data_IF_525252047193
#
_entry.id   IF_525252047193
#
_cell.length_a   1.000
_cell.length_b   1.000
_cell.length_c   1.000
_cell.angle_alpha   90.00
_cell.angle_beta   90.00
_cell.angle_gamma   90.00
#
_symmetry.space_group_name_H-M   'P 1'
#
loop_
_entity.id
_entity.type
_entity.pdbx_description
1 polymer ?
#
# COMPACT_ATOMS: atom_id res chain seq x y z
N UNK A 1 20.17 11.58 -14.74
CA UNK A 1 21.26 10.55 -13.28
C UNK A 1 22.49 10.00 -14.41
N UNK A 2 22.69 9.39 -13.55
CA UNK A 2 24.04 8.59 -14.36
C UNK A 2 24.99 7.17 -12.81
N UNK A 3 24.81 6.28 -13.14
CA UNK A 3 24.87 5.45 -12.47
C UNK A 3 26.72 4.66 -12.63
N UNK A 4 27.39 4.15 -11.90
CA UNK A 4 29.04 3.74 -11.68
C UNK A 4 28.87 2.42 -11.08
N UNK A 5 29.62 1.67 -11.04
CA UNK A 5 29.93 0.49 -10.08
C UNK A 5 29.19 -0.84 -9.95
N UNK A 6 28.11 -0.58 -11.39
CA UNK A 6 27.17 -1.55 -11.67
C UNK A 6 25.83 -1.33 -11.37
N UNK A 7 25.15 -0.16 -10.38
CA UNK A 7 24.36 0.24 -9.84
C UNK A 7 24.47 0.38 -8.49
N UNK A 8 25.79 0.32 -8.12
CA UNK A 8 26.26 0.63 -6.54
C UNK A 8 26.30 2.44 -5.95
N UNK A 9 26.19 2.95 -6.89
CA UNK A 9 27.05 4.64 -6.90
C UNK A 9 25.62 5.04 -7.69
N UNK A 10 25.01 5.86 -7.70
CA UNK A 10 24.18 6.79 -8.43
C UNK A 10 24.45 8.67 -8.01
N UNK A 11 24.70 9.32 -9.64
CA UNK A 11 24.54 10.42 -9.00
C UNK A 11 23.56 11.47 -10.05
N UNK A 12 22.71 12.07 -8.93
CA UNK A 12 21.53 12.67 -9.90
C UNK A 12 21.94 14.36 -10.22
N UNK A 13 21.70 14.67 -11.21
CA UNK A 13 21.58 16.36 -11.23
C UNK A 13 20.30 17.32 -11.13
N UNK A 14 20.30 18.07 -10.55
CA UNK A 14 18.77 18.65 -10.04
C UNK A 14 19.10 19.73 -10.92
N UNK A 15 17.62 20.25 -11.62
CA UNK A 15 17.43 21.67 -12.05
C UNK A 15 17.74 22.40 -11.56
N UNK A 16 18.10 23.79 -12.06
CA UNK A 16 18.32 25.38 -10.92
C UNK A 16 16.94 25.74 -10.79
N UNK A 17 15.65 25.92 -11.50
CA UNK A 17 14.82 26.25 -11.65
C UNK A 17 13.76 25.65 -10.82
N UNK A 18 13.72 24.64 -9.44
CA UNK A 18 12.51 24.17 -8.46
C UNK A 18 12.76 25.25 -7.57
N UNK A 19 11.05 25.75 -7.30
CA UNK A 19 11.01 26.22 -6.16
C UNK A 19 10.46 25.85 -5.01
N UNK A 20 10.58 25.76 -3.59
CA UNK A 20 9.57 25.91 -2.63
C UNK A 20 8.94 26.82 -2.58
N UNK A 21 7.66 26.55 -2.55
CA UNK A 21 6.43 27.74 -1.74
C UNK A 21 5.41 27.78 -1.16
N UNK A 22 5.00 28.62 -0.54
CA UNK A 22 3.97 28.56 0.13
C UNK A 22 2.22 27.76 -0.41
N UNK A 23 1.51 28.16 0.32
CA UNK A 23 0.23 27.56 -0.01
C UNK A 23 -0.51 28.66 -1.25
N UNK A 24 -0.23 29.75 -1.15
CA UNK A 24 -0.50 30.79 -1.77
C UNK A 24 0.60 30.83 -3.81
N UNK A 25 1.39 30.12 -3.34
CA UNK A 25 2.10 29.37 -4.84
C UNK A 25 3.49 31.07 -4.89
N UNK A 26 3.64 31.66 -3.80
CA UNK A 26 4.39 32.62 -3.23
C UNK A 26 5.77 31.86 -3.21
N UNK A 27 6.84 32.49 -3.56
CA UNK A 27 8.38 32.20 -3.41
C UNK A 27 8.62 31.90 -1.98
N UNK A 28 9.24 30.80 -1.48
CA UNK A 28 9.95 30.60 -0.14
C UNK A 28 11.78 30.43 -0.24
N UNK A 29 11.81 29.81 -1.27
CA UNK A 29 13.18 29.21 -1.13
C UNK A 29 13.31 28.29 -2.42
N UNK A 30 14.96 28.22 -3.32
CA UNK A 30 14.89 27.48 -4.07
C UNK A 30 15.01 26.18 -3.37
N UNK A 31 15.05 25.11 -4.54
CA UNK A 31 15.56 23.54 -4.09
C UNK A 31 16.82 23.49 -4.11
N UNK A 32 17.31 23.12 -3.43
CA UNK A 32 18.92 22.14 -3.32
C UNK A 32 18.73 20.99 -2.96
N UNK A 33 20.08 20.52 -3.76
CA UNK A 33 20.57 19.12 -2.73
C UNK A 33 20.64 19.22 -1.56
N UNK A 34 20.32 19.56 -0.56
CA UNK A 34 20.34 20.20 1.08
C UNK A 34 19.13 19.59 1.45
N UNK A 35 17.89 19.35 0.43
CA UNK A 35 16.74 18.98 0.94
C UNK A 35 16.65 17.71 0.98
N UNK A 36 17.38 17.03 0.22
CA UNK A 36 17.23 15.57 0.03
C UNK A 36 18.40 15.49 1.27
N UNK A 37 19.12 15.64 1.59
CA UNK A 37 19.95 15.22 2.74
C UNK A 37 19.23 15.59 4.32
N UNK A 38 18.21 16.93 3.99
CA UNK A 38 17.32 16.67 5.24
C UNK A 38 16.16 16.20 5.66
N UNK A 39 15.68 15.47 4.20
CA UNK A 39 15.04 14.55 4.11
C UNK A 39 15.06 13.04 4.50
N UNK A 40 16.56 12.58 3.75
CA UNK A 40 16.89 11.79 4.53
C UNK A 40 17.18 11.46 5.84
N UNK A 41 18.20 12.52 6.63
CA UNK A 41 17.93 12.64 8.08
C UNK A 41 17.14 12.74 8.90
N UNK A 42 16.05 13.43 8.40
CA UNK A 42 14.70 13.01 9.37
C UNK A 42 13.58 11.76 9.22
N UNK A 43 14.05 11.16 8.21
CA UNK A 43 13.40 9.48 7.69
C UNK A 43 14.15 8.58 8.61
N UNK A 44 15.52 8.50 8.62
CA UNK A 44 16.39 7.86 9.29
C UNK A 44 16.70 8.04 10.64
N UNK A 45 16.13 9.07 11.17
CA UNK A 45 16.06 9.22 12.91
C UNK A 45 15.46 9.13 13.43
N UNK A 46 15.33 7.93 14.15
CA UNK A 46 14.02 7.43 14.72
C UNK A 46 13.04 8.22 15.85
N UNK A 47 13.65 9.73 16.59
CA UNK A 47 13.07 10.32 17.32
C UNK A 47 12.51 11.41 16.69
N UNK A 48 12.69 11.83 14.75
CA UNK A 48 12.28 12.46 14.28
C UNK A 48 11.23 11.79 13.42
N UNK A 49 10.88 10.33 12.99
CA UNK A 49 10.07 9.88 12.31
C UNK A 49 10.22 8.27 12.78
N UNK A 50 8.68 8.13 13.64
CA UNK A 50 8.23 7.08 13.75
C UNK A 50 7.43 5.84 12.61
N UNK A 51 7.49 6.14 11.35
CA UNK A 51 7.07 5.65 10.44
C UNK A 51 8.06 4.80 9.19
N UNK A 52 6.88 3.19 9.21
CA UNK A 52 8.09 2.43 8.38
C UNK A 52 8.56 2.88 6.68
N UNK A 53 8.51 3.84 6.74
CA UNK A 53 9.38 4.48 5.47
C UNK A 53 10.61 4.22 5.51
N UNK A 54 11.71 3.87 6.63
CA UNK A 54 13.10 3.67 6.83
C UNK A 54 13.30 3.01 6.25
N UNK A 55 11.98 1.70 6.11
CA UNK A 55 12.54 0.14 6.02
C UNK A 55 13.67 -0.10 4.51
N UNK A 56 12.86 1.01 3.58
CA UNK A 56 13.75 0.64 1.92
C UNK A 56 14.99 1.82 1.93
N UNK A 57 15.06 2.65 2.99
CA UNK A 57 16.59 3.63 3.18
C UNK A 57 17.41 2.80 3.37
N UNK A 58 16.74 2.01 4.51
CA UNK A 58 18.12 0.77 5.49
C UNK A 58 18.49 -0.40 4.56
N UNK A 59 17.49 -1.08 3.81
CA UNK A 59 17.47 -1.90 3.07
C UNK A 59 18.97 -1.77 2.07
N UNK A 60 18.49 0.21 1.55
CA UNK A 60 19.23 0.15 -0.14
C UNK A 60 19.94 0.95 0.33
N UNK A 61 20.45 1.77 1.33
CA UNK A 61 21.72 3.09 1.64
C UNK A 61 22.80 2.59 2.33
N UNK A 62 23.77 2.67 2.01
CA UNK A 62 24.60 2.32 2.56
C UNK A 62 24.79 2.91 4.16
N UNK A 63 25.25 2.33 5.17
CA UNK A 63 25.33 2.94 6.35
C UNK A 63 24.04 3.64 7.41
N UNK A 64 22.58 3.23 6.29
CA UNK A 64 21.53 3.77 7.00
C UNK A 64 21.08 2.84 7.87
N UNK A 65 21.13 1.59 8.13
CA UNK A 65 20.98 0.95 9.07
C UNK A 65 21.44 1.05 10.37
N UNK A 66 22.95 1.37 10.44
CA UNK A 66 23.88 1.74 11.60
C UNK A 66 23.13 3.44 12.06
N UNK A 67 23.07 4.38 11.42
CA UNK A 67 22.56 5.61 11.46
C UNK A 67 21.30 5.48 12.52
N UNK A 68 20.36 4.81 11.73
CA UNK A 68 18.92 4.44 12.70
C UNK A 68 18.96 4.27 14.20
N UNK A 69 19.55 2.65 14.10
CA UNK A 69 20.25 2.49 15.43
C UNK A 69 21.14 3.22 16.05
N UNK A 70 21.59 4.54 15.98
CA UNK A 70 22.63 4.75 16.42
C UNK A 70 21.26 6.32 16.68
N UNK A 71 20.46 6.61 16.25
CA UNK A 71 19.55 7.78 16.54
C UNK A 71 18.81 7.28 17.56
N UNK A 72 18.29 5.68 17.71
CA UNK A 72 17.46 5.17 18.69
C UNK A 72 17.77 4.89 20.01
N UNK A 73 19.87 4.69 20.06
CA UNK A 73 20.08 4.98 21.23
C UNK A 73 20.54 6.00 21.89
N UNK A 74 19.95 7.19 21.68
CA UNK A 74 19.91 8.49 22.21
C UNK A 74 18.91 8.90 22.86
N UNK A 75 18.70 9.95 23.73
CA UNK A 75 17.42 10.78 24.34
C UNK A 75 17.38 11.48 22.77
N UNK A 76 15.92 11.37 23.05
CA UNK A 76 14.80 12.22 21.95
C UNK A 76 15.70 13.61 21.92
N UNK A 77 16.14 14.58 23.01
CA UNK A 77 16.71 15.78 22.83
C UNK A 77 17.72 16.12 21.72
N UNK A 78 18.67 14.75 22.42
CA UNK A 78 19.86 14.87 21.44
C UNK A 78 19.93 14.34 19.78
N UNK A 79 18.47 13.71 19.99
CA UNK A 79 18.31 13.01 18.56
C UNK A 79 17.40 14.06 17.89
N UNK A 80 16.86 14.95 18.32
CA UNK A 80 16.39 16.14 17.98
C UNK A 80 17.09 16.94 17.21
N UNK A 81 18.16 17.03 17.59
CA UNK A 81 19.35 18.41 17.44
C UNK A 81 20.09 17.74 16.56
N UNK A 82 20.24 16.49 16.17
CA UNK A 82 21.15 16.13 14.95
C UNK A 82 20.52 16.80 13.62
N UNK A 83 21.61 16.69 12.87
CA UNK A 83 21.77 17.09 11.09
C UNK A 83 21.93 16.64 10.23
N UNK A 84 22.20 17.22 9.52
CA UNK A 84 22.93 16.46 8.21
C UNK A 84 24.42 17.43 7.56
N UNK A 85 24.37 17.98 8.57
CA UNK A 85 25.65 19.13 8.27
C UNK A 85 27.08 18.41 8.10
N UNK A 86 27.91 18.89 7.29
CA UNK A 86 29.32 19.02 7.03
C UNK A 86 30.04 18.24 8.49
N UNK A 87 30.66 17.45 8.75
CA UNK A 87 30.70 16.75 9.86
C UNK A 87 29.68 16.35 11.05
N UNK A 88 28.67 16.17 10.63
CA UNK A 88 27.97 15.35 11.70
C UNK A 88 27.64 14.01 11.28
N UNK A 89 27.42 13.22 12.40
CA UNK A 89 27.56 12.11 12.24
C UNK A 89 26.37 10.96 11.07
N UNK A 90 25.51 11.73 10.63
CA UNK A 90 24.81 11.46 9.46
C UNK A 90 25.78 11.16 8.26
N UNK A 91 26.40 12.42 7.91
CA UNK A 91 27.46 12.56 7.12
C UNK A 91 28.46 11.65 6.91
N UNK A 92 29.23 11.02 8.36
CA UNK A 92 30.03 10.12 8.29
C UNK A 92 29.50 8.54 8.17
N UNK A 93 28.35 8.39 8.40
CA UNK A 93 27.53 7.21 8.18
C UNK A 93 27.20 6.97 7.13
N UNK A 94 26.12 7.81 6.63
CA UNK A 94 25.16 7.39 5.92
C UNK A 94 25.59 7.63 4.34
N UNK A 95 25.61 6.74 3.25
CA UNK A 95 25.71 6.84 1.82
C UNK A 95 25.00 7.63 1.07
N UNK A 96 25.35 9.29 1.37
CA UNK A 96 24.22 10.15 0.39
C UNK A 96 25.51 11.46 0.74
N UNK A 97 25.83 11.97 -0.69
CA UNK A 97 26.61 13.03 -0.16
C UNK A 97 26.08 14.03 -1.67
N UNK A 98 26.57 15.50 -1.18
CA UNK A 98 26.04 16.23 -1.80
C UNK A 98 26.86 17.69 -1.91
N UNK A 99 27.84 17.44 -3.16
CA UNK A 99 29.37 18.16 -3.55
C UNK A 99 28.77 19.29 -4.16
N UNK A 100 27.83 19.53 -4.63
CA UNK A 100 27.33 21.16 -4.58
C UNK A 100 26.05 21.08 -4.33
N UNK A 101 24.96 22.48 -4.81
CA UNK A 101 23.39 22.31 -4.50
C UNK A 101 22.60 21.84 -5.53
N UNK A 102 23.22 21.16 -6.68
CA UNK A 102 22.68 20.84 -7.62
C UNK A 102 23.22 19.04 -8.36
N UNK A 103 23.98 19.03 -7.08
CA UNK A 103 24.22 17.27 -7.22
C UNK A 103 24.56 16.31 -6.01
N UNK A 104 23.71 15.09 -6.25
CA UNK A 104 23.01 14.19 -5.16
C UNK A 104 23.70 13.32 -5.68
N UNK A 105 24.59 12.24 -4.37
CA UNK A 105 25.72 10.93 -4.92
C UNK A 105 25.01 10.37 -4.00
N UNK A 106 24.28 9.16 -4.11
CA UNK A 106 23.57 8.12 -3.33
C UNK A 106 25.02 6.72 -3.61
N UNK A 107 24.46 5.95 -2.43
CA UNK A 107 26.11 4.58 -2.62
C UNK A 107 25.01 4.01 -1.70
N UNK A 108 25.23 3.20 -2.38
CA UNK A 108 24.05 1.51 -2.18
C UNK A 108 24.64 0.50 -1.18
N UNK A 109 24.25 -0.27 -0.65
CA UNK A 109 24.19 -1.46 0.05
C UNK A 109 25.07 -2.41 -0.99
N UNK A 110 24.40 -2.55 -1.89
CA UNK A 110 24.71 -3.51 -2.82
C UNK A 110 24.16 -2.63 -4.91
N UNK A 111 24.47 -3.37 -5.30
CA UNK A 111 24.58 -3.67 -6.83
C UNK A 111 23.12 -3.10 -6.93
N UNK A 112 22.27 -1.82 -6.91
CA UNK A 112 21.25 -1.63 -7.23
C UNK A 112 20.37 -0.89 -8.80
N UNK A 113 20.50 -2.04 -9.72
CA UNK A 113 20.05 -1.22 -11.43
C UNK A 113 18.87 -0.26 -11.49
N UNK A 114 18.37 -0.32 -10.93
CA UNK A 114 16.70 -0.33 -10.11
C UNK A 114 16.67 1.30 -9.59
N UNK A 115 17.39 1.36 -9.02
CA UNK A 115 17.61 2.55 -7.83
C UNK A 115 16.90 4.08 -8.58
N UNK A 116 17.05 4.09 -9.59
CA UNK A 116 16.42 5.24 -9.59
C UNK A 116 14.70 5.50 -9.98
N UNK A 117 14.03 4.23 -9.93
CA UNK A 117 12.80 4.04 -9.88
C UNK A 117 12.42 4.06 -8.52
N UNK A 118 13.37 3.69 -7.16
CA UNK A 118 13.24 3.98 -6.01
C UNK A 118 13.20 5.55 -5.61
N UNK A 119 13.93 6.53 -6.57
CA UNK A 119 13.60 7.71 -5.78
C UNK A 119 12.62 8.69 -6.23
N UNK A 120 11.43 7.77 -6.88
CA UNK A 120 9.89 8.20 -6.24
C UNK A 120 9.04 7.90 -5.59
N UNK A 121 9.97 7.38 -4.59
CA UNK A 121 9.17 6.86 -2.89
C UNK A 121 9.16 8.03 -2.33
N UNK A 122 8.30 8.00 -1.23
CA UNK A 122 8.15 9.06 -0.20
C UNK A 122 9.70 9.20 0.94
N UNK A 123 10.35 8.32 1.07
CA UNK A 123 11.54 8.14 2.01
C UNK A 123 12.84 8.89 1.23
N UNK A 124 12.69 9.10 -0.15
CA UNK A 124 13.51 9.81 -0.53
C UNK A 124 13.08 10.93 -1.24
N UNK A 125 11.84 12.03 -0.72
CA UNK A 125 11.65 13.04 -1.03
C UNK A 125 11.96 14.26 -0.40
N UNK A 126 12.58 15.47 -1.02
CA UNK A 126 13.25 16.37 -0.40
C UNK A 126 12.22 16.89 0.68
N UNK A 127 13.23 17.45 1.92
CA UNK A 127 12.12 18.30 3.13
C UNK A 127 13.40 19.48 3.16
N UNK A 128 12.14 20.90 3.13
CA UNK A 128 12.83 22.00 3.19
C UNK A 128 13.40 21.82 4.25
N UNK A 129 15.09 22.55 4.62
CA UNK A 129 15.13 22.62 6.07
C UNK A 129 15.04 24.63 6.42
N UNK A 130 14.12 25.20 5.72
CA UNK A 130 13.62 26.38 5.98
C UNK A 130 12.23 26.19 6.98
N UNK A 131 11.53 25.14 6.09
CA UNK A 131 10.60 24.48 6.94
C UNK A 131 10.57 24.24 8.46
N UNK A 132 11.55 23.18 8.44
CA UNK A 132 11.93 23.16 10.12
C UNK A 132 12.16 24.54 10.77
N UNK A 133 13.26 25.23 10.36
CA UNK A 133 13.59 26.50 10.85
C UNK A 133 12.39 27.80 11.35
N UNK A 134 11.52 27.41 10.13
CA UNK A 134 10.25 28.51 10.30
C UNK A 134 9.08 27.50 11.55
N UNK A 135 9.01 26.48 11.47
CA UNK A 135 8.19 26.04 13.02
C UNK A 135 9.19 25.44 13.84
N UNK A 136 9.70 24.81 14.10
CA UNK A 136 10.56 23.92 14.96
C UNK A 136 10.88 22.57 14.56
N UNK A 137 12.10 21.97 14.69
CA UNK A 137 11.50 20.37 14.66
C UNK A 137 10.58 19.44 15.40
N UNK A 138 10.17 20.27 16.37
CA UNK A 138 9.56 19.43 17.62
C UNK A 138 7.60 19.35 16.29
N UNK A 139 8.04 20.57 15.92
CA UNK A 139 6.26 20.96 14.78
C UNK A 139 6.08 20.37 13.54
N UNK A 140 6.95 19.62 13.14
CA UNK A 140 7.23 19.68 11.56
C UNK A 140 5.74 18.67 11.50
N UNK A 141 5.92 18.18 12.53
CA UNK A 141 4.70 16.81 12.44
C UNK A 141 3.32 17.47 12.52
N UNK A 142 3.35 18.25 13.27
CA UNK A 142 1.93 19.16 13.24
C UNK A 142 1.83 20.24 11.63
N UNK A 143 2.60 19.81 10.76
CA UNK A 143 2.48 21.09 9.75
C UNK A 143 0.90 20.84 9.41
N UNK A 144 0.46 21.56 9.05
CA UNK A 144 -1.00 21.50 8.34
C UNK A 144 -0.87 22.18 6.41
N UNK A 145 -1.72 22.29 5.93
CA UNK A 145 -1.66 22.84 4.65
C UNK A 145 -1.53 24.41 4.44
N UNK A 146 -1.69 24.98 5.48
CA UNK A 146 -1.55 26.67 5.87
C UNK A 146 0.00 26.73 5.36
N UNK A 147 0.73 25.59 6.58
CA UNK A 147 1.77 26.17 6.81
C UNK A 147 2.97 25.46 6.13
N UNK A 148 2.46 24.57 4.90
CA UNK A 148 3.19 22.86 4.43
C UNK A 148 4.43 24.11 3.24
N UNK A 149 5.55 23.95 2.80
CA UNK A 149 5.96 24.41 1.47
C UNK A 149 5.73 23.24 0.38
N UNK A 150 5.79 23.60 -0.73
CA UNK A 150 5.57 22.67 -1.71
C UNK A 150 6.50 22.97 -2.64
N UNK A 151 6.46 22.05 -3.37
CA UNK A 151 7.28 22.16 -4.32
C UNK A 151 6.46 21.36 -5.79
N UNK A 152 5.47 20.66 -5.69
CA UNK A 152 4.58 20.14 -6.43
C UNK A 152 4.11 21.33 -7.41
N UNK A 153 3.66 20.41 -8.33
CA UNK A 153 2.40 21.15 -9.60
C UNK A 153 1.42 21.58 -9.01
N UNK A 154 1.03 21.42 -7.82
CA UNK A 154 -0.10 22.24 -7.05
C UNK A 154 0.41 22.70 -5.50
N UNK A 155 -0.46 23.29 -4.80
CA UNK A 155 -0.61 23.71 -3.61
C UNK A 155 -1.73 23.27 -3.00
N UNK A 156 -2.11 22.73 -1.53
CA UNK A 156 -2.79 22.30 -0.93
C UNK A 156 -3.56 23.59 -0.37
N UNK A 157 -4.88 24.36 -0.60
CA UNK A 157 -5.19 25.58 -0.22
C UNK A 157 -6.70 25.02 0.27
N UNK A 158 -7.41 23.75 0.21
CA UNK A 158 -8.15 23.49 1.14
C UNK A 158 -7.70 21.82 1.70
N UNK A 159 -7.72 21.71 2.50
CA UNK A 159 -8.27 20.50 3.72
C UNK A 159 -8.94 20.31 4.25
N UNK A 160 -10.22 19.59 4.25
CA UNK A 160 -11.23 19.33 5.13
C UNK A 160 -11.15 17.29 5.74
N UNK A 161 -10.76 17.28 6.72
CA UNK A 161 -10.55 15.86 7.44
C UNK A 161 -12.47 15.27 6.62
N UNK A 162 -12.22 14.09 6.36
CA UNK A 162 -13.29 13.82 5.64
C UNK A 162 -14.75 14.50 4.76
N UNK A 163 -14.39 15.76 4.34
CA UNK A 163 -14.59 16.67 4.00
C UNK A 163 -13.93 16.47 1.93
N UNK A 164 -13.09 17.73 1.71
CA UNK A 164 -13.25 18.47 0.75
C UNK A 164 -11.64 19.10 0.74
N UNK A 165 -11.07 18.38 -0.42
CA UNK A 165 -9.42 18.64 -0.55
C UNK A 165 -9.34 19.00 -1.99
N UNK A 166 -9.03 20.86 -1.74
CA UNK A 166 -8.63 21.30 -3.15
C UNK A 166 -7.39 21.31 -3.40
N UNK A 167 -6.91 21.51 -4.57
CA UNK A 167 -5.66 21.36 -4.90
C UNK A 167 -5.52 22.78 -5.83
N UNK A 168 -4.51 23.97 -5.71
CA UNK A 168 -4.65 25.08 -6.49
C UNK A 168 -3.41 24.85 -7.48
N UNK A 169 -3.05 25.32 -8.72
CA UNK A 169 -1.87 25.06 -9.34
C UNK A 169 -1.04 26.26 -8.95
N UNK A 170 -0.07 25.72 -8.92
CA UNK A 170 1.41 26.47 -8.52
C UNK A 170 2.08 27.23 -9.60
N UNK A 171 1.96 28.01 -9.54
CA UNK A 171 2.48 29.09 -10.69
C UNK A 171 3.96 28.91 -11.16
N UNK A 172 5.10 28.90 -9.65
CA UNK A 172 6.16 28.37 -9.82
C UNK A 172 6.78 26.99 -9.91
N UNK A 173 5.80 25.83 -10.29
CA UNK A 173 6.26 25.00 -10.81
C UNK A 173 7.00 24.71 -11.77
N UNK A 174 8.40 24.04 -11.93
CA UNK A 174 9.16 24.37 -12.79
C UNK A 174 8.53 24.12 -14.48
N UNK A 175 7.34 22.74 -14.15
CA UNK A 175 6.75 22.64 -15.77
C UNK A 175 5.61 22.22 -15.87
N UNK A 176 5.16 24.73 -15.90
CA UNK A 176 3.91 24.54 -16.02
C UNK A 176 3.22 23.98 -16.61
N UNK A 177 3.41 23.50 -17.97
CA UNK A 177 2.66 22.92 -19.19
C UNK A 177 2.45 21.34 -19.06
N UNK A 178 3.15 21.05 -18.10
CA UNK A 178 2.18 20.13 -17.89
C UNK A 178 0.99 19.80 -16.64
N UNK A 179 0.91 20.80 -15.89
CA UNK A 179 -0.37 21.29 -15.22
C UNK A 179 -1.43 21.78 -16.05
N UNK A 180 -2.72 20.48 -16.07
CA UNK A 180 -3.43 21.20 -17.20
C UNK A 180 -4.64 21.53 -16.61
N UNK A 181 -4.83 21.39 -15.05
CA UNK A 181 -6.02 22.00 -14.74
C UNK A 181 -5.70 22.96 -13.75
N UNK A 182 -6.04 24.72 -13.60
CA UNK A 182 -5.79 25.24 -12.57
C UNK A 182 -6.37 24.81 -11.09
N UNK A 183 -7.20 24.23 -10.99
CA UNK A 183 -7.86 23.88 -9.50
C UNK A 183 -8.02 21.99 -9.52
N UNK A 184 -7.70 21.73 -8.87
CA UNK A 184 -8.35 20.07 -8.61
C UNK A 184 -9.23 20.15 -7.39
N UNK A 185 -10.15 19.33 -7.45
CA UNK A 185 -11.23 18.98 -5.91
C UNK A 185 -11.69 17.79 -5.72
N UNK A 186 -11.11 17.32 -4.48
CA UNK A 186 -11.59 16.08 -4.24
C UNK A 186 -12.64 15.89 -3.03
N UNK A 187 -13.59 15.47 -3.03
CA UNK A 187 -15.17 15.06 -2.55
C UNK A 187 -15.19 13.94 -1.69
N UNK A 188 -15.01 14.01 -0.65
CA UNK A 188 -15.51 12.50 -0.08
C UNK A 188 -16.77 12.82 0.11
N UNK A 189 -17.62 11.57 0.31
CA UNK A 189 -18.85 11.51 0.33
C UNK A 189 -19.39 9.91 1.14
N UNK A 190 -19.90 9.90 1.46
CA UNK A 190 -20.94 8.10 2.41
C UNK A 190 -20.59 6.95 1.51
N UNK A 191 -21.16 7.17 0.04
CA UNK A 191 -21.24 6.31 -0.42
C UNK A 191 -21.08 6.21 -2.01
N UNK A 192 -20.79 5.51 -2.95
CA UNK A 192 -20.77 5.13 -4.15
C UNK A 192 -21.91 5.99 -4.70
N UNK A 193 -23.22 5.49 -4.02
CA UNK A 193 -24.67 5.74 -5.18
C UNK A 193 -24.46 7.21 -4.71
N UNK A 194 -24.13 8.12 -3.65
CA UNK A 194 -24.11 9.49 -3.47
C UNK A 194 -23.03 10.03 -4.48
N UNK A 195 -22.17 9.09 -4.68
CA UNK A 195 -21.05 9.86 -5.56
C UNK A 195 -21.69 9.73 -6.70
N UNK A 196 -22.18 8.84 -7.46
CA UNK A 196 -22.73 8.77 -8.49
C UNK A 196 -23.14 9.83 -8.96
N UNK A 197 -24.53 10.30 -7.49
CA UNK A 197 -25.75 10.91 -7.81
C UNK A 197 -24.99 12.78 -8.02
N UNK A 198 -24.27 12.56 -7.41
CA UNK A 198 -22.79 14.01 -7.84
C UNK A 198 -22.46 14.38 -9.14
N UNK A 199 -22.00 13.17 -9.84
CA UNK A 199 -21.37 12.75 -11.72
C UNK A 199 -22.82 12.82 -12.54
N UNK A 200 -24.23 12.75 -12.13
CA UNK A 200 -25.17 12.79 -12.72
C UNK A 200 -25.66 14.28 -12.67
N UNK A 201 -25.49 14.60 -11.47
CA UNK A 201 -25.94 16.65 -11.69
C UNK A 201 -24.72 17.76 -12.39
N UNK A 202 -23.49 16.67 -12.81
CA UNK A 202 -22.69 17.31 -13.12
C UNK A 202 -21.92 18.14 -12.25
N UNK A 203 -21.73 17.75 -10.71
CA UNK A 203 -21.25 18.61 -9.78
C UNK A 203 -19.83 17.95 -9.79
N UNK A 204 -19.41 17.03 -9.67
CA UNK A 204 -18.29 16.36 -10.23
C UNK A 204 -17.71 15.56 -11.89
N UNK A 205 -16.22 15.56 -12.33
CA UNK A 205 -16.08 15.08 -13.62
C UNK A 205 -16.16 13.76 -13.72
N UNK A 206 -15.67 13.08 -12.47
CA UNK A 206 -15.31 11.68 -12.49
C UNK A 206 -15.38 11.38 -11.49
N UNK A 207 -16.18 9.98 -11.44
CA UNK A 207 -16.83 8.88 -10.11
C UNK A 207 -16.23 7.37 -10.17
N UNK A 208 -16.07 6.79 -9.22
CA UNK A 208 -15.99 5.83 -9.19
C UNK A 208 -16.95 4.78 -8.95
N UNK A 209 -17.60 3.47 -9.94
CA UNK A 209 -18.48 3.38 -9.74
C UNK A 209 -18.70 2.38 -8.89
N UNK A 210 -19.85 1.89 -8.15
CA UNK A 210 -20.15 0.54 -7.25
C UNK A 210 -20.69 -0.07 -8.42
N UNK A 211 -20.85 -1.71 -7.85
CA UNK A 211 -21.57 -2.73 -8.53
C UNK A 211 -21.98 -2.73 -9.25
N UNK A 212 -23.53 -2.40 -8.66
CA UNK A 212 -25.08 -1.80 -9.10
C UNK A 212 -24.95 -0.76 -10.42
N UNK A 213 -24.05 0.37 -10.25
CA UNK A 213 -23.78 1.30 -11.72
C UNK A 213 -23.47 0.44 -12.34
N UNK A 214 -22.02 0.25 -11.81
CA UNK A 214 -21.37 -0.64 -13.53
C UNK A 214 -22.09 -1.63 -13.88
N UNK A 215 -22.63 -2.48 -13.23
CA UNK A 215 -23.83 -3.48 -13.81
C UNK A 215 -25.06 -2.89 -15.03
N UNK A 216 -25.83 -1.49 -14.11
CA UNK A 216 -26.94 -0.83 -14.85
C UNK A 216 -26.26 -0.23 -16.14
N UNK A 217 -25.03 0.29 -15.83
CA UNK A 217 -24.60 0.77 -17.44
C UNK A 217 -24.08 0.17 -17.94
N UNK A 218 -23.42 -0.30 -18.17
CA UNK A 218 -22.84 -1.87 -18.91
C UNK A 218 -24.00 -2.58 -19.80
N UNK A 219 -24.73 -3.36 -19.00
CA UNK A 219 -25.99 -4.12 -19.60
C UNK A 219 -26.62 -3.66 -20.85
N UNK A 220 -27.47 -1.58 -20.40
CA UNK A 220 -27.84 -0.88 -21.33
C UNK A 220 -27.06 0.08 -22.15
N UNK A 221 -26.70 -0.61 -23.65
CA UNK A 221 -26.15 0.23 -24.64
C UNK A 221 -26.58 1.67 -24.59
N UNK A 222 -28.10 1.59 -24.90
CA UNK A 222 -29.04 3.24 -24.38
C UNK A 222 -28.63 3.95 -23.28
N UNK A 223 -27.93 3.55 -21.82
CA UNK A 223 -27.44 4.24 -21.08
C UNK A 223 -26.90 5.66 -21.30
N UNK A 224 -27.11 7.09 -21.01
CA UNK A 224 -26.31 8.04 -21.40
C UNK A 224 -25.00 8.31 -20.79
N UNK A 225 -24.46 7.40 -20.06
CA UNK A 225 -23.10 7.25 -19.27
C UNK A 225 -22.49 5.69 -20.54
N UNK A 226 -23.04 5.06 -20.91
CA UNK A 226 -22.56 3.89 -21.44
C UNK A 226 -20.72 4.19 -22.30
N UNK A 227 -20.88 4.98 -23.27
CA UNK A 227 -19.89 5.16 -23.42
C UNK A 227 -18.86 6.33 -22.90
N UNK A 228 -18.94 6.17 -21.29
CA UNK A 228 -18.12 7.11 -20.79
C UNK A 228 -17.85 6.22 -19.98
N UNK A 229 -18.00 4.50 -19.75
CA UNK A 229 -17.26 3.87 -19.38
C UNK A 229 -15.94 3.51 -19.39
N UNK A 230 -14.66 3.48 -18.66
CA UNK A 230 -13.56 3.42 -19.06
C UNK A 230 -12.79 1.93 -17.84
N UNK A 231 -12.10 1.37 -18.27
CA UNK A 231 -11.39 0.52 -17.68
C UNK A 231 -10.26 1.19 -16.78
N UNK A 232 -10.22 0.65 -15.75
CA UNK A 232 -8.84 1.49 -15.23
C UNK A 232 -7.89 0.73 -15.41
N UNK A 233 -6.48 1.06 -15.61
CA UNK A 233 -5.00 -0.10 -15.65
C UNK A 233 -4.99 -0.98 -14.15
N UNK A 234 -4.91 -2.11 -14.23
CA UNK A 234 -4.50 -2.27 -13.63
C UNK A 234 -3.39 -1.94 -12.50
N UNK A 235 -4.45 -1.95 -10.72
CA UNK A 235 -2.74 -1.23 -10.01
C UNK A 235 -2.17 -2.67 -9.39
N UNK A 236 -0.85 -1.65 -9.13
CA UNK A 236 0.43 -2.60 -8.86
C UNK A 236 0.21 -3.22 -7.51
N UNK A 237 -0.51 -2.90 -7.23
CA UNK A 237 -0.97 -4.34 -5.58
C UNK A 237 -1.77 -5.12 -5.63
N UNK A 238 -0.90 -6.45 -4.91
CA UNK A 238 -1.22 -8.06 -4.94
C UNK A 238 -1.87 -7.68 -3.89
N UNK A 239 -3.39 -8.05 -3.63
CA UNK A 239 -3.88 -8.40 -2.68
C UNK A 239 -3.53 -9.91 -2.29
N UNK A 240 -3.28 -10.15 -0.57
CA UNK A 240 -3.40 -11.94 -0.39
C UNK A 240 -4.21 -11.71 0.96
N UNK A 241 -4.39 -12.92 0.91
CA UNK A 241 -5.19 -13.75 2.83
C UNK A 241 -3.53 -13.92 3.43
N UNK A 242 -3.75 -13.18 4.42
CA UNK A 242 -2.68 -13.37 5.62
C UNK A 242 -3.33 -14.23 6.77
N UNK A 243 -2.84 -15.61 6.59
CA UNK A 243 -3.58 -16.33 7.90
C UNK A 243 -2.72 -16.09 9.05
N UNK A 244 -3.69 -15.93 9.99
CA UNK A 244 -3.05 -15.73 11.84
C UNK A 244 -2.84 -17.09 12.29
N UNK A 245 -1.39 -17.11 12.63
CA UNK A 245 -1.33 -18.41 13.27
C UNK A 245 -1.30 -18.31 14.92
N UNK A 246 -1.30 -17.16 15.40
CA UNK A 246 -0.89 -17.40 17.01
C UNK A 246 -2.25 -16.03 17.28
N UNK A 247 -3.23 -16.64 16.71
CA UNK A 247 -4.44 -15.68 17.38
C UNK A 247 -4.48 -15.54 18.73
N UNK A 248 -4.83 -14.20 19.02
CA UNK A 248 -5.39 -14.03 20.66
C UNK A 248 -7.14 -14.10 20.69
N UNK A 249 -7.79 -14.38 21.79
CA UNK A 249 -8.95 -14.04 22.14
C UNK A 249 -9.25 -12.48 22.01
N UNK A 250 -10.53 -12.24 21.87
CA UNK A 250 -10.45 -10.59 21.27
C UNK A 250 -11.24 -9.64 22.78
N UNK A 251 -11.78 -10.91 23.35
CA UNK A 251 -11.65 -10.64 25.17
C UNK A 251 -10.56 -10.47 25.97
N UNK A 252 -9.58 -10.53 25.51
CA UNK A 252 -7.91 -10.88 26.17
C UNK A 252 -7.88 -11.91 27.13
N UNK A 253 -8.97 -13.28 26.72
CA UNK A 253 -8.54 -14.16 27.68
C UNK A 253 -7.43 -15.14 27.66
N UNK A 254 -6.50 -14.83 26.20
CA UNK A 254 -5.25 -15.89 25.92
C UNK A 254 -5.29 -15.81 24.52
N UNK A 255 -5.07 -17.15 24.22
CA UNK A 255 -4.64 -17.67 23.08
C UNK A 255 -5.76 -18.65 22.56
N UNK A 256 -6.44 -18.47 21.28
CA UNK A 256 -7.51 -18.74 20.56
C UNK A 256 -6.67 -20.40 19.86
N UNK A 257 -7.06 -21.32 20.88
CA UNK A 257 -6.25 -22.90 21.13
C UNK A 257 -7.37 -23.34 19.54
N UNK A 258 -8.81 -23.33 19.64
CA UNK A 258 -9.51 -23.79 18.54
C UNK A 258 -8.82 -23.59 17.34
N UNK A 259 -9.14 -21.80 17.02
CA UNK A 259 -8.51 -21.39 15.74
C UNK A 259 -6.91 -21.76 15.41
N UNK A 260 -5.86 -21.38 16.47
CA UNK A 260 -4.38 -21.67 16.33
C UNK A 260 -4.43 -23.34 15.80
N UNK A 261 -4.95 -24.41 16.61
CA UNK A 261 -4.48 -25.78 16.22
C UNK A 261 -5.32 -26.10 14.86
N UNK A 262 -6.61 -25.44 14.72
CA UNK A 262 -7.14 -25.66 13.04
C UNK A 262 -6.31 -24.84 11.63
N UNK A 263 -5.85 -24.32 12.20
CA UNK A 263 -5.15 -22.85 11.19
C UNK A 263 -3.48 -23.88 11.06
N UNK A 264 -3.07 -24.81 12.25
CA UNK A 264 -2.03 -25.02 11.95
C UNK A 264 -1.67 -26.66 11.23
N UNK A 265 -3.24 -27.43 10.99
CA UNK A 265 -2.85 -28.31 10.21
C UNK A 265 -3.32 -27.94 8.73
N UNK A 266 -2.61 -29.04 8.14
CA UNK A 266 -2.26 -28.54 6.44
C UNK A 266 -3.42 -28.83 6.02
N UNK A 267 -4.15 -30.04 6.11
CA UNK A 267 -5.73 -29.94 5.10
C UNK A 267 -6.46 -29.43 5.24
N UNK A 268 -6.42 -29.06 6.56
CA UNK A 268 -7.65 -27.50 7.13
C UNK A 268 -7.34 -26.09 5.94
N UNK A 269 -5.98 -25.83 5.64
CA UNK A 269 -5.53 -24.86 5.20
C UNK A 269 -5.88 -25.14 3.66
N UNK A 270 -5.59 -26.33 3.14
CA UNK A 270 -5.57 -26.76 2.07
C UNK A 270 -7.56 -27.11 1.71
N UNK A 271 -8.12 -27.32 2.31
CA UNK A 271 -9.70 -27.27 2.10
C UNK A 271 -9.95 -25.89 2.15
N UNK A 272 -9.99 -25.01 2.50
CA UNK A 272 -9.43 -23.39 2.17
C UNK A 272 -9.02 -22.47 1.08
N UNK A 273 -7.89 -23.34 0.68
CA UNK A 273 -7.17 -22.93 -0.39
C UNK A 273 -8.12 -23.48 -2.09
N UNK A 274 -8.70 -24.54 -1.92
CA UNK A 274 -8.97 -25.43 -3.25
C UNK A 274 -10.06 -25.31 -3.29
N UNK A 275 -11.22 -24.47 -1.81
CA UNK A 275 -12.21 -24.52 -1.84
C UNK A 275 -13.03 -23.85 -2.17
N UNK A 276 -12.37 -22.75 -1.42
CA UNK A 276 -13.17 -20.71 -1.73
C UNK A 276 -13.45 -20.26 -3.04
N UNK A 277 -14.68 -20.18 -3.16
CA UNK A 277 -14.38 -19.48 -4.23
C UNK A 277 -14.94 -18.06 -3.88
N UNK A 278 -13.73 -17.19 -4.33
CA UNK A 278 -14.01 -15.77 -4.31
C UNK A 278 -15.08 -15.15 -5.46
N UNK A 279 -15.29 -15.56 -6.53
CA UNK A 279 -16.20 -15.03 -7.35
C UNK A 279 -17.30 -13.75 -7.20
N UNK A 280 -18.28 -13.91 -6.01
CA UNK A 280 -18.92 -12.92 -5.92
C UNK A 280 -18.41 -11.47 -4.86
N UNK A 281 -17.05 -11.72 -4.43
CA UNK A 281 -16.16 -10.83 -3.90
C UNK A 281 -15.67 -10.54 -4.59
N UNK A 282 -14.87 -10.78 -5.83
CA UNK A 282 -14.30 -10.49 -6.97
C UNK A 282 -15.70 -9.38 -7.45
N UNK A 283 -16.63 -9.87 -7.81
CA UNK A 283 -17.76 -8.98 -8.60
C UNK A 283 -17.69 -7.41 -7.70
N UNK A 284 -17.43 -7.13 -6.48
CA UNK A 284 -17.26 -6.02 -5.82
C UNK A 284 -16.61 -5.23 -6.31
N UNK A 285 -15.39 -5.44 -6.68
CA UNK A 285 -14.46 -4.32 -7.59
C UNK A 285 -14.62 -4.80 -8.96
N UNK A 286 -14.94 -5.71 -9.60
CA UNK A 286 -15.38 -5.45 -11.25
C UNK A 286 -16.60 -6.42 -11.61
N UNK A 287 -17.11 -5.97 -11.48
CA UNK A 287 -18.80 -6.42 -11.75
C UNK A 287 -18.83 -6.96 -13.24
N UNK A 288 -18.10 -6.61 -14.37
CA UNK A 288 -18.30 -6.30 -15.80
C UNK A 288 -17.53 -8.07 -15.98
N UNK A 289 -16.43 -7.90 -15.20
CA UNK A 289 -15.04 -9.59 -15.36
C UNK A 289 -14.33 -9.68 -13.91
N UNK A 290 -14.75 -10.21 -13.38
CA UNK A 290 -14.53 -10.42 -11.91
C UNK A 290 -13.25 -11.33 -12.06
N UNK A 291 -13.14 -12.26 -13.05
CA UNK A 291 -12.02 -12.79 -13.52
C UNK A 291 -10.91 -12.10 -13.51
N UNK A 292 -10.99 -11.05 -13.66
CA UNK A 292 -9.36 -10.05 -13.73
C UNK A 292 -8.78 -9.79 -12.39
N UNK A 293 -9.65 -10.16 -11.37
CA UNK A 293 -9.51 -9.73 -10.00
C UNK A 293 -8.95 -10.85 -9.19
N UNK A 294 -8.77 -11.87 -10.09
CA UNK A 294 -7.52 -12.79 -9.59
C UNK A 294 -6.27 -13.01 -9.76
N UNK A 295 -5.40 -13.38 -8.48
CA UNK A 295 -3.97 -13.21 -8.74
C UNK A 295 -3.90 -14.17 -7.55
N UNK A 296 -3.00 -15.27 -8.26
CA UNK A 296 -2.78 -16.75 -7.65
C UNK A 296 -1.23 -16.52 -7.38
N UNK A 297 -0.37 -15.45 -7.79
CA UNK A 297 0.96 -14.76 -7.40
C UNK A 297 1.70 -13.99 -6.71
N UNK A 298 2.17 -14.06 -6.26
CA UNK A 298 3.03 -12.85 -5.26
C UNK A 298 3.56 -11.61 -5.81
N UNK A 299 4.28 -11.58 -7.01
CA UNK A 299 4.26 -10.56 -7.86
C UNK A 299 3.51 -10.60 -8.94
N UNK A 300 2.37 -9.74 -9.23
CA UNK A 300 1.20 -9.37 -10.42
C UNK A 300 2.01 -9.24 -11.64
N UNK A 301 0.81 -10.26 -12.29
CA UNK A 301 1.29 -9.71 -14.05
C UNK A 301 1.52 -8.21 -14.60
N UNK A 302 2.02 -8.15 -15.04
CA UNK A 302 2.88 -6.61 -15.90
C UNK A 302 3.20 -5.87 -15.48
N UNK A 303 3.80 -6.50 -14.26
CA UNK A 303 4.63 -5.70 -13.18
C UNK A 303 6.21 -5.44 -13.39
N UNK A 304 6.87 -6.66 -14.18
CA UNK A 304 8.02 -7.47 -14.12
C UNK A 304 8.41 -8.07 -15.08
N UNK A 305 8.80 -7.69 -16.23
CA UNK A 305 9.85 -8.56 -17.46
C UNK A 305 10.94 -9.33 -17.35
N UNK A 306 11.40 -9.93 -18.59
CA UNK A 306 12.78 -10.26 -18.31
C UNK A 306 13.03 -10.15 -19.52
N UNK A 307 14.51 -9.58 -19.82
CA UNK A 307 15.37 -8.76 -20.96
C UNK A 307 14.88 -9.43 -22.62
N UNK A 308 14.12 -10.57 -22.70
CA UNK A 308 13.35 -10.89 -23.70
C UNK A 308 11.59 -10.53 -23.88
N UNK A 309 11.34 -9.81 -22.98
CA UNK A 309 9.96 -9.32 -22.91
C UNK A 309 9.05 -10.19 -22.20
N UNK A 310 9.65 -11.36 -21.53
CA UNK A 310 8.11 -12.04 -21.02
C UNK A 310 8.09 -11.81 -19.68
N UNK A 311 7.05 -12.09 -19.49
CA UNK A 311 6.60 -11.39 -18.14
C UNK A 311 7.04 -12.88 -17.08
N UNK A 312 7.68 -12.38 -15.45
CA UNK A 312 7.74 -12.76 -14.90
C UNK A 312 7.05 -14.09 -13.82
N UNK A 313 5.36 -13.98 -13.96
CA UNK A 313 4.48 -14.02 -13.94
C UNK A 313 4.51 -15.65 -14.91
N UNK A 314 4.54 -15.62 -15.96
CA UNK A 314 4.51 -16.82 -16.83
C UNK A 314 5.87 -17.80 -16.55
N UNK A 315 6.92 -17.33 -16.03
CA UNK A 315 7.96 -18.37 -15.75
C UNK A 315 7.69 -18.93 -14.34
N UNK A 316 7.43 -17.87 -13.08
CA UNK A 316 6.50 -18.71 -11.97
C UNK A 316 5.31 -19.97 -12.56
N UNK A 317 4.69 -19.80 -13.23
CA UNK A 317 3.66 -20.68 -13.69
C UNK A 317 3.96 -22.02 -14.51
N UNK A 318 5.42 -21.63 -15.22
CA UNK A 318 5.95 -23.07 -16.02
C UNK A 318 6.50 -23.85 -14.47
N UNK A 319 7.05 -23.04 -13.63
CA UNK A 319 8.39 -24.05 -12.64
C UNK A 319 7.00 -23.97 -11.60
N UNK A 320 5.80 -23.70 -11.45
CA UNK A 320 4.73 -24.33 -10.68
C UNK A 320 3.80 -25.73 -10.82
N UNK A 321 4.21 -25.76 -12.88
CA UNK A 321 2.98 -26.58 -13.17
C UNK A 321 1.95 -26.60 -13.13
N UNK A 322 2.05 -24.70 -13.39
CA UNK A 322 0.13 -24.38 -13.46
C UNK A 322 -0.35 -24.42 -14.87
N UNK A 323 -0.48 -25.94 -15.60
CA UNK A 323 -1.03 -25.51 -16.79
C UNK A 323 -2.42 -25.63 -16.90
N UNK A 324 -2.94 -25.65 -16.23
CA UNK A 324 -4.55 -25.44 -16.05
C UNK A 324 -4.65 -23.15 -15.62
N UNK A 325 -3.67 -22.80 -15.47
CA UNK A 325 -4.30 -21.30 -15.72
C UNK A 325 -4.95 -20.95 -16.69
N UNK A 326 -5.93 -19.96 -16.09
CA UNK A 326 -6.74 -19.27 -17.11
C UNK A 326 -6.95 -17.71 -16.55
N UNK A 327 -6.88 -16.99 -17.20
CA UNK A 327 -7.49 -15.36 -16.92
C UNK A 327 -9.00 -15.39 -16.60
N UNK A 328 -9.43 -16.86 -16.79
CA UNK A 328 -11.52 -16.82 -17.02
C UNK A 328 -11.76 -17.90 -15.89
N UNK A 329 -11.19 -18.07 -14.68
CA UNK A 329 -11.48 -18.77 -13.61
C UNK A 329 -10.01 -19.00 -12.68
N UNK A 330 -10.59 -19.00 -11.17
CA UNK A 330 -9.49 -19.15 -10.03
C UNK A 330 -8.55 -20.60 -10.27
N UNK A 331 -7.65 -19.63 -10.67
CA UNK A 331 -6.68 -21.72 -10.80
C UNK A 331 -6.65 -22.79 -10.31
N UNK A 332 -6.76 -22.15 -8.74
CA UNK A 332 -6.33 -23.16 -7.75
C UNK A 332 -8.08 -24.00 -7.32
N UNK A 333 -9.14 -23.24 -8.15
CA UNK A 333 -10.13 -24.13 -7.22
C UNK A 333 -10.23 -25.30 -7.74
N UNK A 334 -10.82 -26.02 -6.34
CA UNK A 334 -10.71 -27.80 -6.85
C UNK A 334 -11.75 -28.25 -6.02
N UNK A 335 -12.89 -28.58 -6.13
CA UNK A 335 -13.93 -28.71 -5.46
C UNK A 335 -13.87 -30.37 -5.25
N UNK A 336 -13.05 -31.10 -5.67
CA UNK A 336 -13.03 -32.62 -4.94
C UNK A 336 -11.88 -32.29 -3.95
N UNK A 337 -10.47 -31.55 -4.17
CA UNK A 337 -9.69 -31.70 -3.19
C UNK A 337 -9.96 -30.92 -2.08
N UNK A 338 -10.86 -30.55 -2.13
CA UNK A 338 -11.24 -29.34 -1.09
C UNK A 338 -12.41 -30.01 -0.26
N UNK A 339 -12.90 -31.17 -0.72
CA UNK A 339 -13.76 -31.81 -0.14
C UNK A 339 -12.83 -33.33 0.64
N UNK A 340 -12.08 -33.33 -0.08
CA UNK A 340 -11.19 -34.68 0.70
C UNK A 340 -10.43 -34.08 1.33
N UNK A 341 -9.72 -32.41 1.27
CA UNK A 341 -9.04 -32.14 2.80
C UNK A 341 -9.57 -31.55 3.94
N UNK A 342 -11.23 -30.96 3.23
CA UNK A 342 -12.07 -31.21 4.91
C UNK A 342 -12.08 -32.04 5.47
N UNK A 343 -12.83 -33.15 4.88
CA UNK A 343 -13.05 -34.56 5.68
C UNK A 343 -11.91 -34.99 6.27
N UNK A 344 -10.32 -35.34 5.85
CA UNK A 344 -9.30 -35.20 6.22
C UNK A 344 -8.91 -34.36 7.89
N UNK A 345 -9.26 -33.10 7.61
CA UNK A 345 -8.85 -31.83 8.40
C UNK A 345 -10.01 -32.06 9.81
N UNK A 346 -11.35 -32.69 9.74
CA UNK A 346 -12.21 -32.53 10.45
C UNK A 346 -11.80 -34.01 11.44
N UNK A 347 -11.61 -35.11 10.26
CA UNK A 347 -10.99 -36.31 11.38
C UNK A 347 -9.77 -36.36 12.16
N UNK A 348 -8.59 -35.30 11.57
CA UNK A 348 -7.77 -34.92 12.15
C UNK A 348 -7.68 -34.11 13.72
N UNK A 349 -8.62 -33.09 13.35
CA UNK A 349 -8.52 -32.06 14.00
C UNK A 349 -9.81 -32.02 15.11
N UNK A 350 -10.60 -32.93 15.36
CA UNK A 350 -11.54 -33.81 16.20
C UNK A 350 -10.48 -34.72 17.32
N UNK A 351 -9.60 -35.46 16.67
CA UNK A 351 -8.83 -36.29 17.26
C UNK A 351 -8.50 -35.77 18.31
N UNK A 352 -7.77 -33.99 18.04
CA UNK A 352 -7.11 -33.12 18.48
C UNK A 352 -8.15 -32.29 19.78
N UNK A 353 -9.30 -32.48 19.69
CA UNK A 353 -10.14 -32.13 20.65
C UNK A 353 -11.14 -30.63 19.98
N UNK A 354 -10.82 -30.54 18.76
CA UNK A 354 -11.14 -29.40 17.72
C UNK A 354 -12.44 -29.51 17.84
N UNK A 355 -13.44 -28.49 17.87
CA UNK A 355 -15.18 -28.25 17.72
C UNK A 355 -15.02 -27.85 16.41
N UNK A 356 -16.25 -28.34 15.56
CA UNK A 356 -16.36 -27.97 14.61
C UNK A 356 -17.87 -27.01 14.37
N UNK A 357 -18.22 -26.03 14.15
CA UNK A 357 -17.55 -25.46 12.96
C UNK A 357 -16.23 -24.48 13.71
N UNK A 358 -15.00 -24.47 13.02
CA UNK A 358 -13.88 -23.44 13.36
C UNK A 358 -14.58 -21.90 12.98
N UNK A 359 -14.26 -21.19 14.26
CA UNK A 359 -14.76 -20.22 14.36
C UNK A 359 -13.45 -19.09 13.78
N UNK A 360 -13.92 -18.41 12.54
CA UNK A 360 -12.68 -17.21 12.24
C UNK A 360 -13.33 -15.96 12.52
N UNK A 361 -12.62 -15.21 13.44
CA UNK A 361 -12.53 -13.56 13.57
C UNK A 361 -12.59 -13.12 12.28
N UNK A 362 -12.84 -12.37 11.61
CA UNK A 362 -12.65 -11.58 10.36
C UNK A 362 -13.26 -9.80 10.58
N UNK A 363 -11.89 -9.53 10.99
CA UNK A 363 -12.62 -7.84 11.21
C UNK A 363 -12.50 -6.52 9.86
N UNK A 364 -12.95 -5.86 9.98
CA UNK A 364 -13.76 -4.70 9.09
C UNK A 364 -13.88 -3.19 9.63
N UNK A 365 -13.79 -2.54 9.05
CA UNK A 365 -14.20 -1.08 9.35
C UNK A 365 -15.35 -0.99 9.62
N UNK A 366 -15.62 -0.16 9.76
CA UNK A 366 -17.15 1.00 9.77
C UNK A 366 -17.94 1.12 8.88
N UNK A 367 -17.32 1.46 8.10
CA UNK A 367 -18.05 1.90 6.32
C UNK A 367 -19.04 0.99 5.95
N UNK A 368 -20.08 1.03 5.41
CA UNK A 368 -21.28 0.34 5.21
C UNK A 368 -20.62 -0.16 4.06
N UNK A 369 -19.49 0.06 3.05
CA UNK A 369 -18.66 -0.93 1.84
C UNK A 369 -17.82 -1.82 2.14
N UNK A 370 -17.24 -1.62 3.63
CA UNK A 370 -16.64 -2.47 4.46
C UNK A 370 -17.29 -3.70 5.09
N UNK A 371 -18.81 -3.53 5.31
CA UNK A 371 -19.68 -4.33 6.16
C UNK A 371 -19.86 -5.44 5.36
N UNK A 372 -20.47 -4.44 3.94
CA UNK A 372 -20.98 -5.48 2.45
C UNK A 372 -20.02 -6.14 2.26
N UNK A 373 -18.75 -5.46 2.10
CA UNK A 373 -17.80 -7.07 2.08
C UNK A 373 -17.30 -7.56 2.43
N UNK A 374 -17.20 -7.37 3.93
CA UNK A 374 -17.34 -8.65 5.15
C UNK A 374 -18.65 -9.93 5.02
N UNK A 375 -19.27 -9.47 4.53
CA UNK A 375 -20.98 -9.91 4.29
C UNK A 375 -20.40 -11.00 3.14
N UNK A 376 -19.84 -10.42 2.25
CA UNK A 376 -20.05 -11.44 0.91
C UNK A 376 -18.63 -12.42 1.02
N UNK A 377 -17.65 -11.79 1.74
CA UNK A 377 -16.39 -12.95 2.49
C UNK A 377 -16.97 -13.69 2.58
N UNK A 378 -17.53 -13.39 3.80
CA UNK A 378 -17.90 -14.38 4.76
C UNK A 378 -19.34 -16.23 3.91
N UNK A 379 -19.86 -15.30 3.35
CA UNK A 379 -20.82 -15.94 2.27
C UNK A 379 -19.80 -16.40 1.62
N UNK A 380 -18.89 -16.49 0.54
CA UNK A 380 -17.87 -17.39 -0.02
C UNK A 380 -17.52 -18.25 0.72
N UNK A 381 -16.89 -18.21 2.26
CA UNK A 381 -16.09 -19.18 2.68
C UNK A 381 -17.17 -20.35 3.37
N UNK A 382 -18.45 -19.92 3.57
CA UNK A 382 -19.64 -20.76 3.92
C UNK A 382 -20.43 -21.48 3.23
N UNK A 383 -20.43 -21.13 2.04
CA UNK A 383 -21.22 -21.63 0.91
C UNK A 383 -20.42 -22.56 0.49
N UNK A 384 -18.97 -22.08 0.14
CA UNK A 384 -17.62 -22.92 -0.32
C UNK A 384 -17.24 -24.45 0.23
N UNK A 385 -17.25 -24.12 1.71
CA UNK A 385 -16.92 -24.87 2.93
C UNK A 385 -18.27 -25.74 3.39
N UNK A 386 -19.01 -25.08 3.69
CA UNK A 386 -20.12 -25.46 4.63
C UNK A 386 -20.08 -24.63 5.90
N UNK A 387 -21.11 -24.25 5.97
CA UNK A 387 -21.20 -23.75 7.96
C UNK A 387 -21.00 -24.73 8.64
N UNK A 388 -20.87 -26.02 8.56
CA UNK A 388 -20.44 -27.14 9.29
C UNK A 388 -19.29 -27.40 9.51
N UNK A 389 -18.15 -26.48 9.16
CA UNK A 389 -17.08 -26.65 8.77
C UNK A 389 -16.01 -25.13 9.39
N UNK A 390 -16.48 -24.11 8.67
CA UNK A 390 -16.16 -23.01 9.14
C UNK A 390 -17.16 -21.72 9.33
N UNK A 391 -16.58 -21.31 10.63
CA UNK A 391 -17.71 -20.18 10.88
C UNK A 391 -16.76 -18.74 10.66
N UNK A 392 -16.91 -18.07 9.49
CA UNK A 392 -16.84 -16.48 9.59
C UNK A 392 -17.78 -15.86 10.66
N UNK A 393 -17.08 -15.22 11.71
CA UNK A 393 -17.65 -14.06 12.83
C UNK A 393 -17.23 -13.14 12.30
N UNK A 394 -18.15 -11.72 11.50
CA UNK A 394 -17.66 -10.57 11.38
C UNK A 394 -17.38 -9.68 12.97
N UNK A 395 -16.18 -9.16 12.83
CA UNK A 395 -16.01 -8.02 13.57
C UNK A 395 -15.80 -6.87 13.22
N UNK A 396 -15.88 -6.21 14.02
CA UNK A 396 -15.63 -3.79 13.52
C UNK A 396 -14.95 -3.41 14.48
N UNK A 397 -13.50 -2.65 14.13
CA UNK A 397 -13.15 -2.16 14.68
C UNK A 397 -13.58 -0.49 14.31
N UNK A 398 -13.26 0.37 15.42
CA UNK A 398 -13.47 1.28 15.40
C UNK A 398 -12.78 2.81 14.90
N UNK A 399 -11.61 2.85 15.53
CA UNK A 399 -10.70 3.97 15.37
C UNK A 399 -9.59 3.54 14.44
N UNK A 400 -8.56 2.54 14.25
CA UNK A 400 -7.54 2.10 14.02
C UNK A 400 -6.99 0.63 13.73
N UNK A 401 -7.53 -0.38 12.32
CA UNK A 401 -7.37 -1.25 12.57
C UNK A 401 -5.68 -2.01 13.08
N UNK A 402 -4.59 -1.42 12.78
CA UNK A 402 -3.38 -1.34 13.48
C UNK A 402 -3.32 -1.73 14.79
N UNK A 403 -3.64 -0.71 15.60
CA UNK A 403 -3.45 -1.18 16.71
C UNK A 403 -4.97 -1.53 17.74
N UNK A 404 -5.75 -1.56 16.89
CA UNK A 404 -7.00 -2.62 17.44
C UNK A 404 -7.08 -3.83 17.43
N UNK A 405 -6.60 -4.00 15.83
CA UNK A 405 -6.70 -5.95 15.40
C UNK A 405 -5.06 -6.38 15.53
N UNK A 406 -4.51 -5.76 14.44
CA UNK A 406 -3.03 -6.01 14.21
C UNK A 406 -2.45 -6.58 15.37
N UNK A 407 -1.96 -5.31 16.32
CA UNK A 407 -1.23 -5.49 17.12
C UNK A 407 -1.29 -5.95 18.31
N UNK A 408 -2.85 -6.53 18.79
CA UNK A 408 -3.53 -7.27 19.49
C UNK A 408 -3.52 -8.77 19.21
N UNK A 409 -3.19 -8.88 17.62
CA UNK A 409 -3.30 -10.22 17.16
C UNK A 409 -4.72 -10.88 17.33
N UNK A 410 -5.92 -10.05 17.16
CA UNK A 410 -7.26 -10.53 17.66
C UNK A 410 -7.89 -11.41 15.98
N UNK A 411 -7.58 -10.89 14.71
CA UNK A 411 -7.62 -11.66 13.45
C UNK A 411 -7.50 -13.18 13.58
N UNK A 412 -8.25 -13.77 12.61
CA UNK A 412 -8.04 -15.28 12.55
C UNK A 412 -7.37 -15.05 10.85
N UNK A 413 -7.39 -14.47 10.16
CA UNK A 413 -7.00 -13.61 8.59
C UNK A 413 -7.38 -12.32 8.61
N UNK A 414 -6.46 -11.88 7.64
CA UNK A 414 -7.08 -10.44 6.93
C UNK A 414 -6.70 -10.45 5.32
N UNK A 415 -7.08 -9.46 4.50
CA UNK A 415 -6.76 -9.61 3.16
C UNK A 415 -6.10 -8.39 3.22
N UNK A 416 -4.85 -8.31 2.44
CA UNK A 416 -4.24 -6.98 2.19
C UNK A 416 -3.55 -7.07 1.27
N UNK A 417 -3.44 -5.66 0.38
CA UNK A 417 -2.54 -5.64 -0.96
C UNK A 417 -1.13 -4.82 -0.38
N UNK A 418 -0.68 -5.41 -1.24
CA UNK A 418 1.22 -4.99 -0.85
C UNK A 418 1.02 -5.11 -2.57
N UNK A 419 1.74 -3.42 -2.55
CA UNK A 419 2.04 -2.35 -4.31
C UNK A 419 3.64 -2.01 -4.00
N UNK A 420 4.48 -3.26 -5.08
CA UNK A 420 5.96 -2.97 -5.22
C UNK A 420 6.18 -1.78 -5.02
N UNK A 421 7.41 -1.55 -4.82
CA UNK A 421 8.05 -0.41 -4.66
C UNK A 421 9.13 0.02 -5.62
N UNK A 422 9.41 -1.06 -6.45
CA UNK A 422 10.13 -1.11 -7.48
C UNK A 422 9.63 -2.17 -8.44
N UNK A 423 10.11 -2.21 -9.60
CA UNK A 423 10.16 -3.30 -10.87
C UNK A 423 10.81 -4.58 -10.54
N UNK A 424 11.08 -5.29 -9.78
CA UNK A 424 12.03 -6.26 -9.66
C UNK A 424 11.13 -7.26 -8.70
N UNK A 425 10.96 -8.60 -8.54
CA UNK A 425 10.71 -9.87 -7.77
C UNK A 425 10.56 -9.31 -6.46
N UNK A 426 11.83 -9.40 -6.04
CA UNK A 426 12.08 -8.60 -4.74
C UNK A 426 11.34 -8.46 -3.49
N UNK A 427 11.09 -6.98 -4.42
CA UNK A 427 10.21 -6.52 -3.39
C UNK A 427 8.41 -6.60 -3.24
N UNK A 428 8.02 -7.90 -3.55
CA UNK A 428 7.09 -8.33 -3.40
C UNK A 428 7.35 -10.03 -2.46
N UNK A 429 8.74 -10.57 -2.19
CA UNK A 429 9.04 -11.31 -1.46
C UNK A 429 9.45 -11.19 0.00
N UNK A 430 9.53 -9.85 0.20
CA UNK A 430 10.65 -9.55 1.52
C UNK A 430 9.44 -9.39 2.31
#
# INVERSE_FOLDING_TARGET
>A
WESSDNGKTWTFKLRDNAKWVDVNGKEKAAVTSADWATGMEWVLNFHKNSSFNSATLVDMIDGAAEYLEYTKGLDASEALALGWEEGSKFREMVGIDIPDEHTIVYTCTREIPYFASITTTSCLYPLAQGLIDEVGVENVNAVTNKNMWYNSCYTMTTYEHGGEVTLTKNPLYWDTDCTLFNTVTYKTVESSDMAYMLYENGEIDHVSLGQSQMTTIYEDENHPFHNYLVESTPGRTSNQMHINFDKNMADGSGKDVQWNTAVANEAFRKAMFYGVDFTEYFKRFNAIDPMKCTNDFYTRSGVVYTTDGTDYVELVRDLMEMDDYSDTKIAHLNKEKAEQYKKQAMEELTAQGITFPVRADYWVGGSQSDQDSGLVLKQCFEESLGSDFIEINLCTYVKDFYSEVRDTSTQAFGIFGYGGTYADPSTYLR
#
